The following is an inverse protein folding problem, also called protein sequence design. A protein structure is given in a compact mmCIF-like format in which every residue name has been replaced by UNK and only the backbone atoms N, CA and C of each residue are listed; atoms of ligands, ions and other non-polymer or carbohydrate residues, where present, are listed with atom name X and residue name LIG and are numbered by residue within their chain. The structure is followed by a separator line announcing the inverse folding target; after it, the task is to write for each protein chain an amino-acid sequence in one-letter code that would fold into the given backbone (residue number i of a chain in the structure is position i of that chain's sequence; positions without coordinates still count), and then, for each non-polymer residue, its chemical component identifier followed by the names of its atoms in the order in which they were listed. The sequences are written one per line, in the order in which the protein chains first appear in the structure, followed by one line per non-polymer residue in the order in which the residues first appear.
data_IF_507011421014
#
_entry.id   IF_507011421014
#
_cell.length_a   1.000
_cell.length_b   1.000
_cell.length_c   1.000
_cell.angle_alpha   90.00
_cell.angle_beta   90.00
_cell.angle_gamma   90.00
#
_symmetry.space_group_name_H-M   'P 1'
#
loop_
_entity.id
_entity.type
_entity.pdbx_description
1 polymer ?
#
# COMPACT_ATOMS: atom_id res chain seq x y z
N UNK A 1 72.89 39.54 -11.19
CA UNK A 1 72.68 37.92 -10.06
C UNK A 1 70.83 38.03 -9.92
N UNK A 2 70.24 36.87 -10.63
CA UNK A 2 69.03 36.99 -10.71
C UNK A 2 68.48 35.88 -9.90
N UNK A 3 67.55 36.69 -8.40
CA UNK A 3 66.94 35.60 -7.67
C UNK A 3 65.65 34.84 -7.73
N UNK A 4 65.91 33.48 -7.43
CA UNK A 4 64.86 32.60 -7.61
C UNK A 4 63.23 32.40 -6.87
N UNK A 5 62.32 32.88 -6.87
CA UNK A 5 61.20 33.07 -6.14
C UNK A 5 60.32 31.83 -5.97
N UNK A 6 60.07 31.58 -5.26
CA UNK A 6 59.81 29.56 -4.39
C UNK A 6 58.30 29.24 -5.31
N UNK A 7 58.65 28.31 -5.86
CA UNK A 7 57.29 28.12 -6.62
C UNK A 7 56.04 27.30 -5.34
N UNK A 8 54.93 28.21 -4.91
CA UNK A 8 53.94 27.76 -4.02
C UNK A 8 53.10 26.26 -4.43
N UNK A 9 53.37 25.04 -4.23
CA UNK A 9 52.77 24.06 -4.53
C UNK A 9 51.54 24.04 -3.49
N UNK A 10 50.25 24.24 -3.99
CA UNK A 10 49.06 23.98 -3.67
C UNK A 10 48.58 22.72 -3.53
N UNK A 11 48.81 22.02 -2.70
CA UNK A 11 48.38 20.00 -2.04
C UNK A 11 46.85 19.89 -2.14
N UNK A 12 46.15 19.93 -2.80
CA UNK A 12 44.32 19.14 -2.75
C UNK A 12 44.45 17.87 -2.49
N UNK A 13 43.96 18.11 -0.73
CA UNK A 13 44.02 16.77 -0.26
C UNK A 13 42.43 16.24 -1.30
N UNK A 14 42.69 15.34 -2.07
CA UNK A 14 41.37 14.78 -2.45
C UNK A 14 40.84 13.65 -1.43
N UNK A 15 40.14 13.97 -0.39
CA UNK A 15 39.58 13.01 0.21
C UNK A 15 38.35 12.13 -0.08
N UNK A 16 39.23 10.81 -0.79
CA UNK A 16 38.01 9.50 -1.52
C UNK A 16 37.38 9.67 0.07
N UNK A 17 36.15 9.15 -0.39
CA UNK A 17 34.91 8.81 0.39
C UNK A 17 35.23 7.30 0.32
N UNK A 18 35.53 6.33 1.75
CA UNK A 18 35.57 5.06 1.30
C UNK A 18 33.93 4.67 1.48
N UNK A 19 33.50 4.51 0.33
CA UNK A 19 32.08 3.40 0.40
C UNK A 19 32.59 2.68 0.72
N UNK A 20 32.14 1.87 2.43
CA UNK A 20 32.19 0.39 2.78
C UNK A 20 31.62 -0.31 1.91
N UNK A 21 32.62 -1.03 1.27
CA UNK A 21 31.58 -2.22 0.51
C UNK A 21 30.99 -3.57 1.57
N UNK A 22 29.78 -2.97 1.54
CA UNK A 22 29.20 -3.84 2.32
C UNK A 22 29.08 -5.61 2.29
N UNK A 23 29.70 -6.19 3.06
CA UNK A 23 30.10 -7.84 2.73
C UNK A 23 28.85 -8.20 2.36
N UNK A 24 28.28 -8.96 1.03
CA UNK A 24 27.45 -9.66 0.08
C UNK A 24 26.52 -10.76 1.05
N UNK A 25 25.55 -10.84 0.87
CA UNK A 25 24.84 -11.07 1.71
C UNK A 25 24.30 -12.90 1.34
N UNK A 26 24.56 -13.71 1.47
CA UNK A 26 24.02 -15.42 1.46
C UNK A 26 22.77 -15.14 1.92
N UNK A 27 21.54 -15.44 1.22
CA UNK A 27 19.96 -15.67 1.13
C UNK A 27 19.60 -16.89 0.70
N UNK A 28 20.09 -17.72 1.67
CA UNK A 28 19.42 -19.12 1.11
C UNK A 28 18.93 -19.98 2.50
N UNK A 29 17.92 -20.22 2.32
CA UNK A 29 16.95 -20.60 3.39
C UNK A 29 15.83 -21.47 3.18
N UNK A 30 16.07 -22.70 3.64
CA UNK A 30 15.32 -24.33 3.47
C UNK A 30 14.21 -24.20 4.45
N UNK A 31 13.20 -23.66 4.24
CA UNK A 31 11.96 -24.12 5.47
C UNK A 31 12.21 -23.39 7.05
N UNK A 32 12.76 -22.38 6.87
CA UNK A 32 13.65 -21.32 7.68
C UNK A 32 12.59 -20.50 8.91
N UNK A 33 12.59 -20.26 9.73
CA UNK A 33 12.04 -19.18 10.37
C UNK A 33 12.47 -18.28 10.30
N UNK A 34 11.05 -17.21 10.49
CA UNK A 34 10.83 -15.90 9.11
C UNK A 34 12.10 -14.89 10.69
N UNK A 35 11.80 -14.68 11.38
CA UNK A 35 12.69 -14.27 12.62
C UNK A 35 13.63 -14.51 12.74
N UNK A 36 14.32 -15.87 12.11
CA UNK A 36 15.88 -15.99 11.58
C UNK A 36 16.27 -15.36 10.85
N UNK A 37 15.54 -15.65 9.63
CA UNK A 37 15.79 -14.99 8.17
C UNK A 37 16.21 -13.38 9.03
N UNK A 38 15.23 -12.59 9.53
CA UNK A 38 15.53 -11.11 9.93
C UNK A 38 16.52 -10.88 10.59
N UNK A 39 16.81 -11.94 11.67
CA UNK A 39 18.25 -12.13 12.39
C UNK A 39 19.49 -12.37 11.91
N UNK A 40 19.80 -12.86 10.94
CA UNK A 40 20.60 -13.44 10.18
C UNK A 40 20.76 -11.60 8.59
N UNK A 41 19.76 -11.44 8.46
CA UNK A 41 19.85 -9.47 7.74
C UNK A 41 20.20 -8.88 8.49
N UNK A 42 19.92 -8.39 9.38
CA UNK A 42 20.49 -7.30 10.51
C UNK A 42 21.57 -7.32 11.12
N UNK A 43 22.27 -8.97 11.31
CA UNK A 43 23.64 -8.98 12.01
C UNK A 43 24.43 -8.56 10.80
N UNK A 44 24.12 -8.76 9.50
CA UNK A 44 24.83 -8.40 8.39
C UNK A 44 24.90 -7.26 7.81
N UNK A 45 24.08 -6.27 7.81
CA UNK A 45 23.48 -4.67 7.94
C UNK A 45 23.75 -3.86 8.85
N UNK A 46 24.01 -4.15 10.17
CA UNK A 46 23.80 -3.69 11.65
C UNK A 46 22.04 -2.87 11.49
N UNK A 47 21.11 -3.27 10.49
CA UNK A 47 19.78 -2.76 9.91
C UNK A 47 19.04 -3.22 11.73
N UNK A 48 18.36 -2.23 12.56
CA UNK A 48 17.87 -2.32 13.56
C UNK A 48 16.56 -3.29 13.29
N UNK A 49 16.02 -3.81 14.14
CA UNK A 49 14.68 -4.55 13.91
C UNK A 49 13.93 -4.57 15.21
N UNK A 50 12.63 -4.21 15.10
CA UNK A 50 11.75 -4.62 16.63
C UNK A 50 10.36 -5.82 15.21
N UNK A 51 10.66 -6.94 15.80
CA UNK A 51 9.71 -8.15 15.70
C UNK A 51 8.55 -7.68 16.90
N UNK A 52 7.31 -7.78 15.90
CA UNK A 52 5.65 -8.11 16.96
C UNK A 52 5.91 -9.16 17.47
N UNK A 53 5.24 -9.97 18.98
CA UNK A 53 5.25 -11.50 18.80
C UNK A 53 4.59 -12.29 17.93
N UNK A 54 3.74 -11.47 17.74
CA UNK A 54 2.55 -12.54 16.88
C UNK A 54 2.88 -12.94 15.22
N UNK A 55 4.23 -12.07 14.91
CA UNK A 55 5.66 -12.56 13.79
C UNK A 55 5.80 -13.84 14.12
N UNK A 56 5.45 -15.02 13.32
CA UNK A 56 5.59 -16.41 13.06
C UNK A 56 5.80 -17.27 11.51
N UNK A 57 6.26 -18.02 10.99
CA UNK A 57 5.73 -18.57 9.98
C UNK A 57 7.54 -19.07 9.56
N UNK A 58 7.48 -19.33 8.10
CA UNK A 58 8.57 -20.27 7.45
C UNK A 58 8.27 -19.75 6.17
N UNK A 59 9.66 -19.44 5.80
CA UNK A 59 10.01 -19.27 4.08
C UNK A 59 11.64 -19.95 3.95
N UNK A 60 11.16 -20.55 2.51
CA UNK A 60 12.38 -20.72 1.88
C UNK A 60 12.53 -19.92 0.60
N UNK A 61 13.87 -19.53 0.28
CA UNK A 61 14.79 -18.23 -0.58
C UNK A 61 15.45 -19.13 -1.06
N UNK A 62 15.29 -19.10 -2.13
CA UNK A 62 16.86 -19.85 -3.12
C UNK A 62 17.50 -19.00 -4.25
N UNK A 63 19.09 -18.34 -3.30
CA UNK A 63 19.59 -17.78 -4.22
C UNK A 63 20.69 -18.67 -3.98
N UNK A 64 21.44 -18.23 -5.32
CA UNK A 64 22.75 -18.66 -5.85
C UNK A 64 23.91 -18.42 -5.81
N UNK A 65 23.74 -16.59 -5.46
CA UNK A 65 24.66 -16.18 -5.65
C UNK A 65 24.56 -15.12 -4.41
N UNK A 66 25.39 -14.55 -3.73
CA UNK A 66 25.30 -13.98 -2.38
C UNK A 66 24.86 -12.27 -3.24
N UNK A 67 23.82 -11.45 -2.24
CA UNK A 67 23.70 -10.54 -2.64
C UNK A 67 23.72 -9.05 -2.07
N UNK A 68 24.04 -7.95 -2.46
CA UNK A 68 23.89 -6.86 -2.18
C UNK A 68 23.21 -6.50 -1.14
N UNK A 69 23.48 -5.86 0.18
CA UNK A 69 22.11 -5.59 1.08
C UNK A 69 21.37 -5.00 0.86
N UNK A 70 20.80 -4.43 -0.40
CA UNK A 70 19.64 -3.79 -0.67
C UNK A 70 19.05 -4.48 -1.23
N UNK A 71 19.38 -5.48 -1.80
CA UNK A 71 18.62 -6.69 -2.77
C UNK A 71 17.93 -7.74 -1.76
N UNK A 72 19.06 -8.11 -0.67
CA UNK A 72 18.89 -8.94 0.08
C UNK A 72 17.31 -8.63 0.92
N UNK A 73 17.38 -7.54 1.36
CA UNK A 73 16.29 -6.56 1.56
C UNK A 73 14.81 -6.36 0.96
N UNK A 74 15.21 -6.57 -0.28
CA UNK A 74 14.21 -6.29 -1.28
C UNK A 74 13.21 -7.77 -1.51
N UNK A 75 14.47 -8.85 -1.08
CA UNK A 75 13.63 -10.27 -0.98
C UNK A 75 13.07 -10.32 0.93
N UNK A 76 14.10 -10.24 1.46
CA UNK A 76 13.62 -10.36 3.06
C UNK A 76 11.62 -9.50 3.29
N UNK A 77 11.58 -8.58 2.42
CA UNK A 77 10.31 -7.54 2.09
C UNK A 77 9.25 -8.27 1.61
N UNK A 78 9.65 -9.35 0.55
CA UNK A 78 8.97 -10.05 0.10
C UNK A 78 8.18 -11.56 0.25
N UNK A 79 9.52 -11.68 0.92
CA UNK A 79 9.18 -12.85 2.37
C UNK A 79 8.19 -13.15 3.26
N UNK A 80 8.26 -11.49 3.76
CA UNK A 80 7.43 -10.95 5.03
C UNK A 80 5.83 -10.92 4.81
N UNK A 81 6.20 -10.21 3.83
CA UNK A 81 4.43 -9.50 2.76
C UNK A 81 4.26 -11.05 2.21
N UNK A 82 4.66 -12.30 1.90
CA UNK A 82 3.61 -13.18 1.42
C UNK A 82 3.03 -13.75 2.57
N UNK A 83 4.07 -14.06 4.04
CA UNK A 83 3.46 -14.52 5.61
C UNK A 83 2.68 -13.75 6.12
N UNK A 84 2.17 -12.22 5.05
CA UNK A 84 0.78 -11.42 5.97
C UNK A 84 2.11 -10.34 7.08
N UNK A 85 2.53 -10.13 6.83
CA UNK A 85 3.75 -9.23 7.62
C UNK A 85 4.34 -7.89 7.13
N UNK A 86 4.51 -7.02 7.48
CA UNK A 86 4.72 -5.73 6.41
C UNK A 86 5.68 -5.01 7.64
N UNK A 87 6.61 -4.23 6.93
CA UNK A 87 7.76 -3.86 7.28
C UNK A 87 7.62 -1.98 7.52
N UNK A 88 7.67 -1.07 8.81
CA UNK A 88 7.33 -0.13 8.84
C UNK A 88 8.29 0.68 9.12
N UNK A 89 8.90 1.95 8.98
CA UNK A 89 10.07 2.60 9.43
C UNK A 89 9.97 3.63 10.64
N UNK A 90 10.61 3.54 11.58
CA UNK A 90 10.21 4.20 12.23
C UNK A 90 11.73 4.84 12.88
N UNK A 91 12.33 5.79 12.36
CA UNK A 91 13.48 6.55 12.46
C UNK A 91 14.73 5.76 12.22
N UNK A 92 15.51 5.09 12.30
CA UNK A 92 17.02 3.92 12.31
C UNK A 92 16.65 2.61 12.30
N UNK A 93 14.95 2.74 12.94
CA UNK A 93 14.25 0.94 13.43
C UNK A 93 13.23 0.47 12.55
N UNK A 94 13.36 -0.69 12.19
CA UNK A 94 12.48 -1.29 11.10
C UNK A 94 11.66 -1.98 11.97
N UNK A 95 10.26 -1.76 12.17
CA UNK A 95 9.20 -2.36 12.98
C UNK A 95 8.37 -3.33 12.17
N UNK A 96 8.62 -4.49 12.11
CA UNK A 96 7.59 -5.84 12.01
C UNK A 96 6.48 -6.79 12.68
N UNK A 97 5.65 -6.25 11.74
CA UNK A 97 4.36 -6.29 12.67
C UNK A 97 3.04 -7.39 11.55
N UNK A 98 2.27 -7.74 11.76
CA UNK A 98 0.68 -8.24 10.55
C UNK A 98 0.44 -7.21 9.91
N UNK A 99 0.70 -7.19 8.60
CA UNK A 99 0.11 -5.84 7.42
C UNK A 99 -1.38 -5.23 7.87
N UNK A 100 -1.97 -5.89 8.58
CA UNK A 100 -3.67 -5.47 8.96
C UNK A 100 -2.89 -4.79 10.28
N UNK A 101 -1.55 -4.41 10.84
CA UNK A 101 -1.92 -3.86 12.69
C UNK A 101 -0.71 -2.65 11.78
N UNK A 102 -0.03 -3.04 10.72
CA UNK A 102 0.90 -1.69 10.23
C UNK A 102 0.16 -0.71 9.41
N UNK A 103 -1.20 -1.17 8.56
CA UNK A 103 -1.93 0.60 8.07
C UNK A 103 -2.19 1.10 9.06
N UNK A 104 -2.32 0.74 10.50
CA UNK A 104 -2.48 2.18 11.75
C UNK A 104 -1.45 3.15 12.04
N UNK A 105 0.05 2.33 12.27
CA UNK A 105 1.08 3.06 12.41
C UNK A 105 1.51 4.00 11.46
N UNK A 106 3.29 4.65 11.57
CA UNK A 106 3.19 5.73 10.24
C UNK A 106 3.35 4.84 9.19
N UNK A 107 2.70 4.77 8.01
CA UNK A 107 3.10 4.23 6.87
C UNK A 107 3.38 5.62 5.77
N UNK A 108 3.68 5.44 4.70
CA UNK A 108 4.45 6.30 3.75
C UNK A 108 3.08 6.77 2.72
N UNK A 109 2.51 7.98 2.98
CA UNK A 109 1.28 8.61 2.51
C UNK A 109 1.97 9.63 1.46
N UNK A 110 1.32 9.23 0.06
CA UNK A 110 1.82 9.53 -1.06
C UNK A 110 0.86 9.94 -2.39
N UNK A 111 1.06 11.16 -3.19
CA UNK A 111 0.08 10.94 -4.58
C UNK A 111 0.70 10.55 -5.72
N UNK A 112 2.17 10.39 -5.72
CA UNK A 112 3.07 9.22 -6.16
C UNK A 112 2.50 7.65 -6.01
N UNK A 113 2.73 6.90 -7.45
CA UNK A 113 2.44 5.96 -6.91
C UNK A 113 4.25 5.31 -6.36
N UNK A 114 4.00 4.40 -5.48
CA UNK A 114 5.56 4.03 -4.99
C UNK A 114 6.48 3.02 -5.45
N UNK A 115 7.48 2.92 -5.18
CA UNK A 115 8.49 2.17 -5.55
C UNK A 115 7.78 1.02 -5.82
N UNK A 116 7.74 -0.39 -6.51
CA UNK A 116 7.48 -1.47 -6.07
C UNK A 116 8.62 -2.25 -5.26
N UNK A 117 9.71 -2.09 -4.86
CA UNK A 117 10.39 -2.37 -3.84
C UNK A 117 11.07 -1.14 -2.97
N UNK A 118 11.47 -1.41 -2.13
CA UNK A 118 11.73 -2.69 -1.32
C UNK A 118 9.37 -2.36 -1.07
N UNK A 119 9.32 -4.09 -0.48
CA UNK A 119 7.86 -4.43 -0.58
C UNK A 119 7.19 -4.31 0.76
N UNK A 120 6.71 -3.36 0.64
CA UNK A 120 5.43 -2.21 2.08
C UNK A 120 4.45 -1.97 1.72
N UNK A 121 3.84 -1.85 2.77
CA UNK A 121 2.50 -0.78 2.30
C UNK A 121 2.66 0.69 2.64
N UNK A 122 1.95 0.99 1.48
CA UNK A 122 1.65 2.80 1.25
C UNK A 122 0.50 2.91 1.14
N UNK A 123 -0.09 4.00 1.56
CA UNK A 123 -0.94 5.40 1.57
C UNK A 123 -0.78 5.99 0.36
N UNK A 124 -1.40 5.42 -0.98
CA UNK A 124 -1.27 6.15 -2.14
C UNK A 124 -2.72 7.31 -2.59
N UNK A 125 -2.99 8.10 -2.51
CA UNK A 125 -4.03 9.27 -2.93
C UNK A 125 -3.49 9.23 -4.57
N UNK A 126 -4.81 8.57 -4.98
CA UNK A 126 -5.35 9.06 -7.06
C UNK A 126 -6.25 10.15 -7.15
N UNK A 127 -5.88 11.14 -7.78
CA UNK A 127 -7.04 11.83 -8.40
C UNK A 127 -7.14 11.89 -9.77
N UNK A 128 -8.15 11.59 -9.93
CA UNK A 128 -8.86 11.38 -11.12
C UNK A 128 -9.30 12.63 -12.15
N UNK A 129 -9.02 12.57 -13.68
CA UNK A 129 -9.09 13.64 -14.43
C UNK A 129 -10.27 13.48 -15.26
N UNK A 130 -10.62 12.86 -15.74
CA UNK A 130 -11.53 12.32 -16.95
C UNK A 130 -13.15 11.88 -16.16
N UNK A 131 -12.83 10.44 -15.41
CA UNK A 131 -14.33 9.87 -15.00
C UNK A 131 -14.21 10.06 -13.56
N UNK A 132 -15.33 10.78 -13.01
CA UNK A 132 -16.24 10.65 -11.34
C UNK A 132 -16.03 9.82 -10.58
N UNK A 133 -14.90 9.69 -9.29
CA UNK A 133 -14.51 8.89 -8.16
C UNK A 133 -15.40 8.13 -7.90
N UNK A 134 -16.80 9.05 -8.00
CA UNK A 134 -18.60 8.17 -7.19
C UNK A 134 -18.82 6.85 -8.69
N UNK A 135 -18.44 7.36 -9.53
CA UNK A 135 -19.25 6.07 -10.57
C UNK A 135 -17.65 5.13 -10.42
N UNK A 136 -16.31 4.83 -10.45
CA UNK A 136 -15.81 3.84 -10.15
C UNK A 136 -15.61 3.35 -9.22
N UNK A 137 -16.03 4.28 -7.70
CA UNK A 137 -16.01 3.22 -6.01
C UNK A 137 -16.52 2.20 -6.05
N UNK A 138 -17.55 1.55 -7.12
CA UNK A 138 -18.27 0.76 -7.05
C UNK A 138 -17.53 -0.35 -7.96
N UNK A 139 -17.08 -0.49 -9.29
CA UNK A 139 -16.36 -1.07 -9.92
C UNK A 139 -14.71 -1.55 -9.58
N UNK A 140 -13.85 -0.85 -8.68
CA UNK A 140 -13.15 -1.32 -8.12
C UNK A 140 -12.69 -1.45 -6.39
N UNK A 141 -13.87 -1.64 -6.12
CA UNK A 141 -14.16 -2.41 -4.65
C UNK A 141 -13.23 -3.64 -4.30
N UNK A 142 -13.40 -4.62 -5.71
CA UNK A 142 -12.67 -5.61 -5.40
C UNK A 142 -10.75 -5.79 -5.82
N UNK A 143 -10.34 -4.58 -5.96
CA UNK A 143 -9.04 -4.23 -6.22
C UNK A 143 -8.08 -4.42 -5.25
N UNK A 144 -8.22 -3.90 -4.24
CA UNK A 144 -7.54 -4.10 -2.62
C UNK A 144 -7.01 -5.54 -2.11
N UNK A 145 -6.00 -5.90 -1.85
CA UNK A 145 -5.72 -6.77 -1.31
C UNK A 145 -6.19 -7.36 -0.17
N UNK A 146 -5.43 -8.56 0.45
CA UNK A 146 -6.79 -8.88 1.82
C UNK A 146 -6.27 -7.82 2.91
N UNK A 147 -5.31 -7.68 2.64
CA UNK A 147 -4.54 -6.25 4.15
C UNK A 147 -4.69 -5.00 3.06
N UNK A 148 -5.27 -5.09 2.09
CA UNK A 148 -5.30 -3.68 1.61
C UNK A 148 -7.26 -2.28 2.34
N UNK A 149 -6.81 -1.64 1.68
CA UNK A 149 -8.21 -0.72 1.58
C UNK A 149 -8.33 0.35 0.87
N UNK A 150 -9.31 0.91 0.82
CA UNK A 150 -9.94 1.87 -0.26
C UNK A 150 -10.90 2.71 0.15
N UNK A 151 -10.63 3.90 0.15
CA UNK A 151 -11.22 5.18 0.59
C UNK A 151 -11.54 6.12 -0.47
N UNK A 152 -12.55 6.95 -0.53
CA UNK A 152 -12.64 7.97 -2.05
C UNK A 152 -13.45 9.46 -0.81
N UNK A 153 -12.61 10.06 -1.52
CA UNK A 153 -12.71 11.74 -1.58
C UNK A 153 -13.99 11.97 -2.73
N UNK A 154 -14.61 12.12 -2.84
CA UNK A 154 -15.45 13.24 -3.74
C UNK A 154 -15.54 14.70 -3.88
N UNK A 155 -15.13 15.18 -2.67
CA UNK A 155 -15.01 16.33 -3.00
C UNK A 155 -13.88 16.84 -4.05
N UNK A 156 -12.70 16.50 -3.61
CA UNK A 156 -11.61 16.14 -5.04
C UNK A 156 -11.22 15.29 -6.06
N UNK A 157 -12.42 14.80 -5.99
CA UNK A 157 -12.27 13.48 -7.10
C UNK A 157 -11.16 12.60 -6.86
N UNK A 158 -10.83 11.86 -5.94
CA UNK A 158 -9.76 11.50 -5.11
C UNK A 158 -10.13 9.78 -4.58
N UNK A 159 -9.27 8.89 -4.86
CA UNK A 159 -9.63 7.65 -4.57
C UNK A 159 -8.15 7.58 -3.62
N UNK A 160 -7.92 6.68 -2.62
CA UNK A 160 -6.72 6.24 -1.71
C UNK A 160 -7.55 5.00 -1.31
N UNK A 161 -6.02 4.66 -1.57
CA UNK A 161 -5.74 3.10 -1.50
C UNK A 161 -4.33 3.04 -0.79
N UNK A 162 -4.72 2.25 0.58
CA UNK A 162 -3.61 1.42 1.18
C UNK A 162 -3.34 0.22 1.40
N UNK A 163 -2.20 -0.33 0.65
CA UNK A 163 -1.86 -1.77 0.00
C UNK A 163 -0.71 -2.02 0.17
N UNK A 164 -0.07 -2.88 -0.51
CA UNK A 164 1.18 -3.44 -1.59
C UNK A 164 1.63 -2.28 -2.50
N UNK A 165 2.76 -2.12 -2.16
CA UNK A 165 3.29 -1.23 -3.35
C UNK A 165 3.38 -2.23 -4.50
N UNK A 166 3.33 -3.24 -4.85
CA UNK A 166 2.84 -3.94 -6.13
C UNK A 166 1.67 -3.90 -6.16
N UNK A 167 0.44 -4.31 -5.55
CA UNK A 167 -0.87 -3.80 -6.30
C UNK A 167 -1.14 -2.50 -6.23
N UNK A 168 -0.81 -1.51 -5.66
CA UNK A 168 -0.62 0.26 -5.71
C UNK A 168 -0.48 0.29 -7.22
N UNK A 169 1.00 -0.44 -7.86
CA UNK A 169 1.47 -0.80 -9.39
C UNK A 169 0.28 -0.93 -10.00
N UNK A 170 -0.01 -2.28 -9.78
CA UNK A 170 -1.21 -2.44 -10.40
C UNK A 170 -2.62 -1.63 -10.79
N UNK A 171 -3.10 -1.01 -9.51
CA UNK A 171 -4.38 -0.57 -9.37
C UNK A 171 -4.06 1.00 -10.29
N UNK A 172 -2.66 1.37 -10.42
CA UNK A 172 -2.56 2.68 -11.02
C UNK A 172 -2.61 2.26 -12.77
N UNK A 173 -2.27 1.14 -12.92
CA UNK A 173 -2.07 0.62 -14.43
C UNK A 173 -3.63 0.63 -14.61
N UNK A 174 -4.42 0.23 -14.08
CA UNK A 174 -5.47 0.35 -14.37
C UNK A 174 -6.59 1.20 -14.48
N UNK A 175 -6.04 2.34 -13.27
CA UNK A 175 -6.75 3.35 -13.38
C UNK A 175 -6.37 4.49 -14.72
N UNK A 176 -5.13 4.26 -14.51
CA UNK A 176 -4.70 4.70 -16.34
C UNK A 176 -5.56 3.97 -17.63
N UNK A 177 -5.93 2.82 -17.61
CA UNK A 177 -6.61 2.75 -18.34
C UNK A 177 -8.06 2.75 -18.40
N UNK A 178 -8.74 3.38 -17.77
CA UNK A 178 -9.94 3.67 -16.85
C UNK A 178 -10.37 4.89 -17.14
N UNK A 179 -9.88 5.79 -16.32
CA UNK A 179 -9.55 7.03 -16.04
C UNK A 179 -9.10 7.88 -17.44
N UNK A 180 -9.71 7.52 -18.96
CA UNK A 180 -10.14 8.18 -19.84
C UNK A 180 -10.97 9.39 -20.52
N UNK A 181 -10.75 10.27 -21.46
CA UNK A 181 -11.89 11.24 -22.18
C UNK A 181 -13.03 10.61 -21.99
N UNK A 182 -14.08 10.61 -21.74
CA UNK A 182 -15.14 10.15 -22.77
C UNK A 182 -15.81 11.09 -23.74
N UNK A 183 -15.53 10.33 -24.97
CA UNK A 183 -16.19 10.32 -26.19
C UNK A 183 -17.35 11.59 -26.14
N UNK A 184 -17.22 13.02 -27.01
CA UNK A 184 -18.26 13.60 -26.44
C UNK A 184 -19.62 13.00 -27.13
N UNK A 185 -20.09 11.88 -28.65
CA UNK A 185 -21.02 11.51 -28.84
C UNK A 185 -21.40 10.35 -27.53
N UNK A 186 -20.21 9.70 -27.25
CA UNK A 186 -20.75 9.08 -26.34
C UNK A 186 -21.60 9.49 -24.92
N UNK A 187 -21.03 10.06 -24.62
CA UNK A 187 -21.48 11.14 -23.30
C UNK A 187 -22.65 11.56 -23.57
N UNK A 188 -23.04 12.51 -25.13
CA UNK A 188 -24.44 12.75 -25.42
C UNK A 188 -25.39 11.46 -25.44
N UNK A 189 -25.00 10.05 -25.81
CA UNK A 189 -26.09 8.82 -25.56
C UNK A 189 -26.09 8.13 -23.96
N UNK A 190 -25.24 8.48 -22.99
CA UNK A 190 -25.74 7.68 -21.79
C UNK A 190 -26.23 8.74 -21.13
N UNK A 191 -25.72 10.38 -21.42
CA UNK A 191 -27.10 11.53 -21.10
C UNK A 191 -28.30 10.76 -21.25
N UNK A 192 -28.72 10.90 -23.01
CA UNK A 192 -29.59 10.72 -23.53
C UNK A 192 -30.66 9.38 -22.74
N UNK A 193 -29.85 8.11 -22.29
CA UNK A 193 -30.24 7.25 -21.98
C UNK A 193 -30.73 7.28 -20.59
N UNK A 194 -30.09 8.15 -19.14
CA UNK A 194 -30.47 8.53 -18.14
C UNK A 194 -31.50 9.29 -17.88
N UNK A 195 -31.14 10.00 -18.79
CA UNK A 195 -33.02 10.78 -18.76
C UNK A 195 -34.68 10.40 -19.35
N UNK A 196 -34.09 8.92 -20.13
CA UNK A 196 -35.18 8.26 -20.57
C UNK A 196 -35.94 7.31 -19.41
N UNK A 197 -34.65 7.04 -18.43
CA UNK A 197 -35.10 5.84 -17.57
C UNK A 197 -34.97 6.73 -16.19
N UNK A 198 -35.91 8.10 -16.06
CA UNK A 198 -35.88 8.26 -14.97
C UNK A 198 -36.65 7.60 -13.56
N UNK A 199 -36.61 8.15 -12.45
CA UNK A 199 -37.09 7.41 -11.32
C UNK A 199 -38.14 6.74 -11.61
N UNK A 200 -38.32 5.36 -11.83
CA UNK A 200 -39.89 4.22 -11.65
C UNK A 200 -40.44 5.08 -10.23
N UNK A 201 -41.77 6.20 -10.13
CA UNK A 201 -42.25 6.09 -8.86
C UNK A 201 -43.33 5.25 -9.31
N UNK A 202 -43.16 3.79 -9.66
CA UNK A 202 -44.65 2.90 -9.31
C UNK A 202 -45.58 3.48 -8.01
N UNK A 203 -46.68 3.47 -8.42
CA UNK A 203 -47.72 3.61 -7.05
C UNK A 203 -47.47 3.14 -6.38
N UNK A 204 -47.59 4.10 -4.94
CA UNK A 204 -47.50 2.93 -3.33
C UNK A 204 -48.46 2.15 -3.03
N UNK A 205 -47.39 1.23 -3.13
CA UNK A 205 -48.54 -0.19 -2.81
C UNK A 205 -49.03 0.28 -1.14
N UNK A 206 -49.90 0.40 -0.87
CA UNK A 206 -50.77 0.84 0.22
C UNK A 206 -50.98 -0.77 0.67
N UNK A 207 -49.76 -1.06 0.90
CA UNK A 207 -50.49 -2.87 2.01
C UNK A 207 -51.69 -2.39 2.77
N UNK A 208 -52.51 -3.54 3.08
CA UNK A 208 -53.48 -3.78 4.32
C UNK A 208 -53.16 -3.13 5.38
N UNK A 209 -53.42 -1.81 6.33
CA UNK A 209 -53.20 -2.06 7.64
C UNK A 209 -53.48 -3.04 8.45
N UNK A 210 -52.64 -3.04 9.67
CA UNK A 210 -52.80 -4.43 10.28
C UNK A 210 -53.50 -4.08 10.98
N UNK A 211 -54.88 -4.74 11.46
CA UNK A 211 -55.38 -5.12 12.31
C UNK A 211 -54.84 -5.04 13.88
N UNK A 212 -55.60 -4.03 14.56
CA UNK A 212 -54.46 -4.33 15.95
C UNK A 212 -55.87 -5.20 16.46
N UNK A 213 -55.20 -6.31 17.02
CA UNK A 213 -56.02 -7.07 17.86
C UNK A 213 -55.91 -6.53 19.61
N UNK A 214 -57.23 -6.13 19.86
CA UNK A 214 -57.50 -6.18 21.24
C UNK A 214 -57.78 -7.00 21.96
N UNK A 215 -56.60 -7.44 22.99
CA UNK A 215 -56.30 -7.99 23.97
C UNK A 215 -56.19 -7.55 25.25
N UNK A 216 -57.61 -7.18 26.33
CA UNK A 216 -56.66 -6.48 27.65
C UNK A 216 -58.25 -6.09 28.37
N UNK A 217 -59.03 -6.98 28.75
CA UNK A 217 -59.84 -6.97 29.63
C UNK A 217 -59.39 -7.64 30.81
N UNK A 218 -59.17 -6.79 31.74
CA UNK A 218 -58.50 -7.46 33.14
C UNK A 218 -60.38 -7.80 34.24
N UNK A 219 -60.33 -8.50 34.47
CA UNK A 219 -61.50 -8.46 35.01
C UNK A 219 -61.11 -7.62 37.01
N UNK A 220 -61.80 -6.83 37.60
CA UNK A 220 -61.55 -5.96 38.78
C UNK A 220 -62.30 -7.36 39.40
N UNK A 221 -61.36 -7.18 40.86
CA UNK A 221 -62.42 -8.12 42.18
C UNK A 221 -62.94 -7.68 42.67
N UNK A 222 -63.91 -8.85 43.41
CA UNK A 222 -64.07 -9.05 45.01
C UNK A 222 -64.35 -10.36 44.47
#
# INVERSE_FOLDING_TARGET
MLKYVISSLFVSILTLSQASAADKIKMYFNNEELTKVIEIYSKATGQKFIIDPGVRGKISIYNQEALEPAEAFNQLSIALATNGFAISKQNDVMVVKSARNVQRDLIEVSSEVPSVFPQRMYTWVATLKHVSVLDLNRDLRILPSRDGEMNVNAAANQIIFTDWATNLNRIAEILKAVDKPVDPATKKLVDASRRHHGPSNGPAHKGPAPKHDEAGKAPEKQ
#
